data_IF_637738903337
#
_entry.id   IF_637738903337
#
_cell.length_a   1.000
_cell.length_b   1.000
_cell.length_c   1.000
_cell.angle_alpha   90.00
_cell.angle_beta   90.00
_cell.angle_gamma   90.00
#
_symmetry.space_group_name_H-M   'P 1'
#
loop_
_entity.id
_entity.type
_entity.pdbx_description
1 polymer ?
#
# COMPACT_ATOMS: atom_id res chain seq x y z
N UNK A 1 5.76 9.93 -32.34
CA UNK A 1 4.33 9.93 -31.38
C UNK A 1 4.89 9.83 -30.22
N UNK A 2 5.40 11.15 -29.48
CA UNK A 2 5.59 10.99 -28.21
C UNK A 2 4.46 10.14 -27.31
N UNK A 3 5.32 9.22 -26.77
CA UNK A 3 4.70 8.54 -25.23
C UNK A 3 4.40 9.10 -24.01
N UNK A 4 2.98 9.51 -24.06
CA UNK A 4 2.47 10.62 -22.51
C UNK A 4 3.25 9.38 -21.23
N UNK A 5 4.60 9.47 -20.54
CA UNK A 5 4.49 9.51 -19.77
C UNK A 5 3.36 8.94 -18.85
N UNK A 6 2.80 7.57 -18.66
CA UNK A 6 2.01 7.58 -17.59
C UNK A 6 2.32 8.01 -16.25
N UNK A 7 1.38 8.93 -15.69
CA UNK A 7 1.63 9.30 -14.52
C UNK A 7 1.22 8.06 -13.83
N UNK A 8 2.35 7.94 -12.64
CA UNK A 8 2.69 6.69 -11.69
C UNK A 8 0.98 6.75 -11.44
N UNK A 9 0.12 5.71 -11.15
CA UNK A 9 -0.45 5.51 -9.97
C UNK A 9 -0.36 4.96 -8.64
N UNK A 10 -0.81 5.74 -7.70
CA UNK A 10 -0.01 5.13 -6.44
C UNK A 10 -1.22 5.30 -5.40
N UNK A 11 -1.47 3.87 -4.84
CA UNK A 11 -2.45 3.62 -3.12
C UNK A 11 -1.53 4.27 -2.20
N UNK A 12 -2.22 4.78 -1.27
CA UNK A 12 -2.14 5.17 0.02
C UNK A 12 -3.17 4.58 1.27
N UNK A 13 -2.47 3.07 1.79
CA UNK A 13 -3.29 2.55 2.43
C UNK A 13 -3.19 3.45 3.73
N UNK A 14 -4.21 3.52 4.42
CA UNK A 14 -3.85 4.23 5.66
C UNK A 14 -3.98 6.19 5.56
N UNK A 15 -4.23 6.45 4.35
CA UNK A 15 -3.99 7.92 3.77
C UNK A 15 -4.41 8.54 4.35
N UNK A 16 -5.16 8.89 5.53
CA UNK A 16 -6.27 9.60 6.70
C UNK A 16 -5.44 10.01 7.98
N UNK A 17 -4.55 8.70 8.15
CA UNK A 17 -4.17 8.85 9.17
C UNK A 17 -2.40 9.39 9.73
N UNK A 18 -1.81 9.51 10.45
CA UNK A 18 -0.72 10.61 11.20
C UNK A 18 0.15 10.27 9.77
N UNK A 19 1.05 9.05 9.38
CA UNK A 19 1.90 9.23 8.50
C UNK A 19 1.40 9.20 7.12
N UNK A 20 0.48 8.66 6.82
CA UNK A 20 -0.54 8.87 5.56
C UNK A 20 -0.51 9.79 5.03
N UNK A 21 -1.29 10.82 5.71
CA UNK A 21 -1.47 11.87 5.24
C UNK A 21 -0.78 12.92 4.78
N UNK A 22 0.68 12.91 5.30
CA UNK A 22 1.87 13.36 4.87
C UNK A 22 2.67 12.63 3.32
N UNK A 23 2.41 11.36 3.38
CA UNK A 23 2.37 10.88 2.01
C UNK A 23 1.62 11.31 1.22
N UNK A 24 0.88 11.54 1.03
CA UNK A 24 -0.35 11.82 0.62
C UNK A 24 -0.38 13.64 0.02
N UNK A 25 0.09 14.56 0.95
CA UNK A 25 0.57 15.40 1.08
C UNK A 25 1.71 15.68 -0.56
N UNK A 26 2.66 15.28 0.48
CA UNK A 26 4.05 15.12 -0.25
C UNK A 26 4.20 14.96 -2.24
N UNK A 27 2.92 13.29 -2.21
CA UNK A 27 2.97 13.66 -3.59
C UNK A 27 2.11 14.40 -4.28
N UNK A 28 0.97 14.87 -3.31
CA UNK A 28 0.65 16.17 -4.20
C UNK A 28 1.28 17.28 -5.19
N UNK A 29 2.36 18.16 -3.81
CA UNK A 29 2.81 18.25 -4.24
C UNK A 29 4.05 17.98 -5.58
N UNK A 30 4.52 17.14 -5.37
CA UNK A 30 4.94 16.51 -6.86
C UNK A 30 3.95 16.45 -7.89
N UNK A 31 3.33 16.88 -7.67
CA UNK A 31 1.72 16.59 -8.94
C UNK A 31 1.61 15.22 -9.28
N UNK A 32 1.66 14.45 -8.80
CA UNK A 32 1.21 13.05 -8.44
C UNK A 32 -0.26 13.10 -7.57
N UNK A 33 -1.56 12.87 -7.75
CA UNK A 33 -2.72 12.48 -7.46
C UNK A 33 -2.89 11.05 -6.76
N UNK A 34 -2.61 10.74 -5.40
CA UNK A 34 -2.87 9.36 -5.13
C UNK A 34 -4.27 8.74 -4.91
N UNK A 35 -4.79 7.45 -5.08
CA UNK A 35 -5.79 6.79 -4.16
C UNK A 35 -5.20 6.43 -3.02
N UNK A 36 -6.20 7.10 -1.98
CA UNK A 36 -6.68 6.90 -0.82
C UNK A 36 -7.63 5.61 -0.54
N UNK A 37 -6.81 4.39 -0.12
CA UNK A 37 -7.57 3.20 0.45
C UNK A 37 -8.02 3.23 1.90
N UNK A 38 -9.23 3.03 2.36
CA UNK A 38 -10.27 3.48 3.13
C UNK A 38 -11.69 2.66 3.42
N UNK A 39 -11.83 2.22 4.70
CA UNK A 39 -13.06 1.80 4.67
C UNK A 39 -14.30 2.61 4.56
N UNK A 40 -14.27 3.53 4.74
CA UNK A 40 -15.40 4.63 4.16
C UNK A 40 -15.20 5.89 3.20
N UNK A 41 -14.81 5.42 1.99
CA UNK A 41 -14.91 6.18 0.76
C UNK A 41 -15.65 7.63 0.74
N UNK A 42 -15.49 8.43 1.05
CA UNK A 42 -16.44 9.76 0.78
C UNK A 42 -15.68 10.67 -0.47
N UNK A 43 -14.81 10.45 -0.79
CA UNK A 43 -14.03 11.68 -1.78
C UNK A 43 -13.71 10.75 -3.07
N UNK A 44 -13.80 11.47 -4.74
CA UNK A 44 -13.41 10.80 -5.66
C UNK A 44 -12.06 9.94 -5.63
N UNK A 45 -11.31 10.62 -5.03
CA UNK A 45 -9.54 10.40 -4.79
C UNK A 45 -9.43 8.92 -3.82
N UNK A 46 -10.56 8.61 -2.91
CA UNK A 46 -10.32 7.24 -1.94
C UNK A 46 -11.43 6.17 -3.14
N UNK A 47 -10.86 4.84 -2.34
CA UNK A 47 -11.42 4.04 -2.40
C UNK A 47 -11.27 3.02 -1.52
N UNK A 48 -12.66 1.97 -1.74
CA UNK A 48 -12.72 1.08 -0.75
C UNK A 48 -11.39 0.25 -0.44
N UNK A 49 -11.07 -0.27 0.99
CA UNK A 49 -9.78 -0.85 1.14
C UNK A 49 -10.06 -1.60 2.43
N UNK A 50 -10.34 -2.36 2.80
CA UNK A 50 -10.55 -3.34 4.00
C UNK A 50 -9.38 -4.39 4.35
N UNK A 51 -7.81 -4.23 5.31
CA UNK A 51 -7.31 -5.77 5.41
C UNK A 51 -7.97 -6.95 5.05
N UNK A 52 -9.45 -6.56 6.13
CA UNK A 52 -10.10 -7.68 7.03
C UNK A 52 -11.30 -8.23 5.45
N UNK A 53 -11.13 -7.60 4.16
CA UNK A 53 -11.95 -7.73 3.51
C UNK A 53 -10.91 -8.15 2.08
N UNK A 54 -10.17 -9.24 1.52
CA UNK A 54 -9.77 -9.22 0.57
C UNK A 54 -9.87 -9.13 -0.61
N UNK A 55 -11.45 -8.86 -1.03
CA UNK A 55 -12.28 -9.13 -1.70
C UNK A 55 -11.99 -7.53 -2.19
N UNK A 56 -11.80 -6.48 -1.38
CA UNK A 56 -11.96 -4.97 -1.42
C UNK A 56 -10.65 -4.96 -2.24
N UNK A 57 -9.54 -5.50 -2.33
CA UNK A 57 -7.82 -5.28 -2.98
C UNK A 57 -8.12 -4.85 -4.04
N UNK A 58 -8.77 -6.41 -4.92
CA UNK A 58 -8.93 -6.36 -6.60
C UNK A 58 -9.60 -4.80 -6.98
N UNK A 59 -10.37 -4.43 -6.22
CA UNK A 59 -10.73 -2.96 -6.91
C UNK A 59 -9.83 -1.79 -6.68
N UNK A 60 -9.13 -2.18 -5.66
CA UNK A 60 -8.61 -0.43 -4.84
C UNK A 60 -7.19 -1.04 -5.55
N UNK A 61 -6.39 -2.04 -6.17
CA UNK A 61 -4.66 -2.33 -6.63
C UNK A 61 -5.23 -2.12 -8.36
N UNK A 62 -6.27 -1.93 -8.75
CA UNK A 62 -7.26 -1.98 -10.58
C UNK A 62 -5.70 -0.60 -11.25
N UNK A 63 -5.37 -0.91 -11.85
CA UNK A 63 -4.24 -0.01 -12.11
C UNK A 63 -3.35 0.95 -11.49
N UNK A 64 -2.95 0.15 -10.61
CA UNK A 64 -2.02 0.93 -9.42
C UNK A 64 -0.77 0.42 -9.98
N UNK A 65 0.16 1.18 -9.96
CA UNK A 65 1.73 1.15 -10.24
C UNK A 65 2.72 0.74 -9.20
N UNK A 66 2.11 1.84 -7.95
CA UNK A 66 2.67 1.24 -6.64
C UNK A 66 1.82 1.42 -5.74
N UNK A 67 2.18 1.00 -4.21
CA UNK A 67 1.36 1.25 -2.85
C UNK A 67 2.44 1.74 -2.02
N UNK A 68 1.72 2.13 -1.03
CA UNK A 68 2.20 3.01 0.07
C UNK A 68 1.39 2.17 1.63
N UNK A 69 2.16 1.09 2.49
CA UNK A 69 1.53 0.24 3.31
C UNK A 69 1.83 0.48 4.78
N UNK A 70 0.62 1.05 5.34
CA UNK A 70 0.22 1.03 6.23
C UNK A 70 -0.42 -0.12 7.45
N UNK A 71 0.04 -0.84 8.17
CA UNK A 71 -0.52 -2.16 8.26
C UNK A 71 -1.58 -1.89 9.49
N UNK A 72 -2.40 -2.92 9.26
CA UNK A 72 -3.92 -2.70 10.32
C UNK A 72 -3.46 -2.77 11.61
N UNK A 73 -3.88 -1.56 12.39
CA UNK A 73 -3.46 -1.77 13.67
C UNK A 73 -4.40 -2.12 14.55
N UNK A 74 -5.19 -2.96 14.13
CA UNK A 74 -6.35 -4.02 15.20
C UNK A 74 -6.12 -5.57 15.12
N UNK A 75 -5.31 -5.81 15.08
CA UNK A 75 -4.35 -7.22 14.70
C UNK A 75 -2.90 -7.17 14.92
N UNK A 76 -2.76 -8.56 15.61
CA UNK A 76 -0.93 -8.41 16.06
C UNK A 76 -0.18 -9.36 14.90
N UNK A 77 -1.32 -9.83 14.52
CA UNK A 77 -0.85 -11.01 13.21
C UNK A 77 -1.13 -10.72 11.82
N UNK A 78 0.29 -9.69 11.73
CA UNK A 78 0.32 -9.05 10.20
C UNK A 78 0.39 -10.03 9.59
N UNK A 79 1.31 -11.41 9.39
CA UNK A 79 1.81 -12.08 8.84
C UNK A 79 0.30 -12.74 8.16
N UNK A 80 -0.32 -13.06 9.01
CA UNK A 80 -1.84 -13.85 8.01
C UNK A 80 -2.25 -12.92 7.36
N UNK A 81 -2.65 -11.79 7.66
CA UNK A 81 -3.46 -10.08 7.34
C UNK A 81 -2.96 -10.17 6.04
N UNK A 82 -1.69 -9.44 6.10
CA UNK A 82 -1.48 -8.34 5.10
C UNK A 82 -0.61 -9.42 3.37
N UNK A 83 0.22 -10.29 3.94
CA UNK A 83 0.51 -10.78 2.67
C UNK A 83 -0.51 -11.40 1.43
N UNK A 84 -1.66 -12.08 1.84
CA UNK A 84 -2.44 -12.24 0.79
C UNK A 84 -2.97 -11.01 0.21
N UNK A 85 -3.08 -9.87 0.58
CA UNK A 85 -4.12 -8.97 0.20
C UNK A 85 -2.71 -8.69 -0.58
N UNK A 86 -1.36 -8.30 -0.09
CA UNK A 86 -0.42 -8.22 -1.02
C UNK A 86 -0.15 -8.73 -2.37
N UNK A 87 -0.52 -9.87 -2.00
CA UNK A 87 -0.57 -10.90 -3.00
C UNK A 87 -1.45 -10.71 -4.61
N UNK A 88 -2.58 -10.22 -4.18
CA UNK A 88 -3.89 -9.45 -4.95
C UNK A 88 -3.09 -8.58 -5.53
N UNK A 89 -2.23 -7.35 -5.00
CA UNK A 89 -2.01 -6.38 -5.12
C UNK A 89 -0.96 -6.83 -6.62
N UNK A 90 -0.07 -7.70 -6.13
CA UNK A 90 0.98 -8.24 -7.53
C UNK A 90 0.43 -8.97 -8.57
N UNK A 91 -0.77 -9.65 -8.34
CA UNK A 91 -1.42 -9.76 -9.62
C UNK A 91 -2.47 -8.98 -10.10
N UNK A 92 -2.38 -7.50 -9.90
CA UNK A 92 -2.81 -6.52 -10.37
C UNK A 92 -1.75 -5.72 -10.98
N UNK A 93 -0.53 -6.30 -11.15
CA UNK A 93 0.85 -5.57 -11.91
C UNK A 93 1.45 -4.84 -11.03
N UNK A 94 0.83 -4.67 -9.43
CA UNK A 94 1.61 -3.71 -8.94
C UNK A 94 3.34 -4.04 -8.67
N UNK A 95 4.05 -3.30 -8.83
CA UNK A 95 5.34 -3.07 -9.20
C UNK A 95 6.06 -2.83 -8.04
N UNK A 96 5.94 -1.34 -7.05
CA UNK A 96 6.56 -1.16 -6.49
C UNK A 96 5.71 -0.88 -5.01
N UNK A 97 6.66 -1.47 -3.71
CA UNK A 97 5.76 -1.95 -2.20
C UNK A 97 6.82 -0.80 -1.25
N UNK A 98 6.10 0.17 -0.77
CA UNK A 98 6.72 0.57 0.34
C UNK A 98 5.94 0.91 1.41
N UNK A 99 6.40 -0.03 2.62
CA UNK A 99 6.30 -0.35 3.79
C UNK A 99 6.44 0.34 4.83
N UNK A 100 5.35 1.26 5.54
CA UNK A 100 5.71 2.00 7.15
C UNK A 100 6.37 0.81 8.16
N UNK A 101 7.70 1.01 8.51
CA UNK A 101 7.90 -0.11 9.62
C UNK A 101 8.55 0.77 10.68
N UNK A 102 8.97 0.65 11.48
CA UNK A 102 9.93 0.74 13.39
C UNK A 102 11.29 0.31 12.41
N UNK A 103 12.21 1.21 13.13
CA UNK A 103 13.38 0.77 12.98
C UNK A 103 14.46 -0.23 13.73
N UNK A 104 13.33 -0.92 15.09
CA UNK A 104 13.40 -2.00 15.85
C UNK A 104 12.76 -2.84 15.46
N UNK A 105 12.38 -3.06 13.96
CA UNK A 105 11.37 -4.03 13.64
C UNK A 105 12.68 -4.76 11.90
N UNK A 106 13.48 -5.45 12.41
CA UNK A 106 14.09 -6.35 11.60
C UNK A 106 12.84 -7.12 10.66
N UNK A 107 13.57 -7.41 9.48
CA UNK A 107 12.85 -8.37 8.27
C UNK A 107 12.62 -10.06 9.15
N UNK A 108 11.86 -10.36 9.19
CA UNK A 108 11.31 -11.73 10.02
C UNK A 108 11.04 -11.71 11.14
N UNK A 109 11.02 -10.65 12.29
CA UNK A 109 10.72 -9.88 13.26
C UNK A 109 8.98 -9.93 13.25
N UNK A 110 8.50 -9.57 14.60
CA UNK A 110 7.18 -9.67 14.79
C UNK A 110 6.52 -8.46 14.23
N UNK A 111 5.41 -8.38 14.12
CA UNK A 111 4.61 -7.24 13.02
C UNK A 111 4.89 -7.00 11.71
N UNK A 112 5.87 -5.76 11.63
CA UNK A 112 5.87 -5.24 10.07
C UNK A 112 7.24 -5.92 9.79
N UNK A 113 7.64 -6.57 10.78
CA UNK A 113 9.09 -7.51 10.61
C UNK A 113 8.24 -8.54 9.43
N UNK A 114 7.07 -9.11 9.74
CA UNK A 114 6.89 -10.28 8.96
C UNK A 114 6.66 -9.90 7.45
N UNK A 115 6.19 -8.53 7.83
CA UNK A 115 5.66 -8.00 6.30
C UNK A 115 6.77 -7.88 5.44
N UNK A 116 7.76 -7.11 6.03
CA UNK A 116 9.02 -6.80 5.71
C UNK A 116 9.93 -8.12 5.21
N UNK A 117 10.11 -9.29 6.23
CA UNK A 117 10.53 -10.94 5.22
C UNK A 117 9.65 -11.04 3.96
N UNK A 118 8.01 -10.88 4.20
CA UNK A 118 7.74 -11.54 2.83
C UNK A 118 7.80 -10.43 1.36
N UNK A 119 7.78 -8.92 1.99
CA UNK A 119 8.41 -8.27 0.77
C UNK A 119 9.58 -8.65 0.05
N UNK A 120 10.93 -8.96 1.37
CA UNK A 120 12.04 -9.50 0.52
C UNK A 120 12.10 -10.52 -0.46
N UNK A 121 11.12 -11.50 0.08
CA UNK A 121 11.27 -12.70 -0.40
C UNK A 121 10.44 -12.87 -1.90
N UNK A 122 9.36 -12.00 -2.05
CA UNK A 122 8.35 -11.98 -3.00
C UNK A 122 7.90 -10.86 -3.79
N UNK A 123 8.69 -9.25 -3.43
CA UNK A 123 8.66 -8.34 -4.28
C UNK A 123 9.99 -7.92 -4.57
N UNK A 124 10.19 -7.19 -6.33
CA UNK A 124 11.20 -6.80 -7.00
C UNK A 124 11.86 -5.44 -6.15
N UNK A 125 10.28 -4.72 -6.54
CA UNK A 125 10.81 -3.03 -5.96
C UNK A 125 9.92 -2.64 -4.41
N UNK A 126 10.75 -2.94 -3.48
CA UNK A 126 10.30 -2.90 -2.07
C UNK A 126 11.65 -1.67 -1.92
N UNK A 127 10.86 -0.90 -0.94
CA UNK A 127 11.24 -0.13 0.35
C UNK A 127 10.45 -0.09 2.15
N UNK A 128 11.58 -0.13 3.28
CA UNK A 128 10.77 -0.11 4.22
C UNK A 128 11.51 0.93 5.16
#
# INVERSE_FOLDING_TARGET
MMEKDKSAKILVTGGTGTTGRLVVEGLRERGIIPEIGTRTPSRESEVLFDWQQPETARRAFDGVDAVYIVAPTNTSDHGAVVPPVLDIARSCGVRRFVLLSASSLEAGGPMMGQIHAYLTDNVPEWTV
#
